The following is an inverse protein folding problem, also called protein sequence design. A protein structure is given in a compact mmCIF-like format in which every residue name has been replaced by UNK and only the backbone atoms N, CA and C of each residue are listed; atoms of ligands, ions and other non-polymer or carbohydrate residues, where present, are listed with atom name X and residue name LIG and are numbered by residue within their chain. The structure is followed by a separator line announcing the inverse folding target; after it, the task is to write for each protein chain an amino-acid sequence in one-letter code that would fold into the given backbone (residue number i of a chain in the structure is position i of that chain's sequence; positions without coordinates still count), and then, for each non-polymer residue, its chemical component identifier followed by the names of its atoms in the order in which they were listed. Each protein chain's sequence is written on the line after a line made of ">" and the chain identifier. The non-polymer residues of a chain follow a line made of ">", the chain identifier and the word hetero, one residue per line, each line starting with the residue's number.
data_IF_352884680898
#
_entry.id   IF_352884680898
#
_cell.length_a   1.000
_cell.length_b   1.000
_cell.length_c   1.000
_cell.angle_alpha   90.00
_cell.angle_beta   90.00
_cell.angle_gamma   90.00
#
_symmetry.space_group_name_H-M   'P 1'
#
loop_
_entity.id
_entity.type
_entity.pdbx_description
1 polymer ?
#
# COMPACT_ATOMS: atom_id res chain seq x y z
N UNK A 1 8.06 3.79 -11.31
CA UNK A 1 6.64 4.20 -11.31
C UNK A 1 6.02 4.85 -10.23
N UNK A 2 5.13 6.12 -10.16
CA UNK A 2 4.37 6.36 -9.16
C UNK A 2 3.22 6.18 -9.35
N UNK A 3 2.44 6.53 -8.03
CA UNK A 3 1.00 5.97 -8.26
C UNK A 3 0.75 7.33 -6.84
N UNK A 4 -0.27 8.09 -7.37
CA UNK A 4 -1.04 9.27 -6.19
C UNK A 4 -1.90 8.64 -5.52
N UNK A 5 -2.77 9.39 -4.55
CA UNK A 5 -4.20 8.91 -4.20
C UNK A 5 -5.06 9.04 -5.04
N UNK A 6 -4.75 9.93 -5.94
CA UNK A 6 -5.87 10.26 -7.10
C UNK A 6 -5.73 8.79 -7.92
N UNK A 7 -4.91 8.62 -8.92
CA UNK A 7 -4.31 8.01 -9.04
C UNK A 7 -4.50 6.33 -8.43
N UNK A 8 -4.79 6.00 -7.20
CA UNK A 8 -5.26 4.61 -6.59
C UNK A 8 -6.67 4.89 -6.32
N UNK A 9 -7.83 5.54 -6.48
CA UNK A 9 -8.67 6.25 -6.27
C UNK A 9 -9.03 5.48 -7.72
N UNK A 10 -8.71 6.21 -8.96
CA UNK A 10 -9.33 6.17 -10.30
C UNK A 10 -9.22 4.49 -10.66
N UNK A 11 -8.21 4.00 -10.39
CA UNK A 11 -6.95 2.68 -10.39
C UNK A 11 -8.33 1.75 -10.14
N UNK A 12 -8.66 1.50 -8.77
CA UNK A 12 -9.63 1.28 -8.20
C UNK A 12 -11.12 0.99 -8.25
N UNK A 13 -11.61 2.00 -8.82
CA UNK A 13 -12.90 2.03 -9.39
C UNK A 13 -12.64 1.36 -10.63
N UNK A 14 -11.77 1.83 -11.71
CA UNK A 14 -11.77 1.07 -12.90
C UNK A 14 -12.12 -0.71 -13.35
N UNK A 15 -11.86 -0.85 -11.75
CA UNK A 15 -11.47 -2.18 -11.50
C UNK A 15 -12.66 -2.99 -10.62
N UNK A 16 -13.43 -1.69 -10.34
CA UNK A 16 -14.75 -2.46 -10.10
C UNK A 16 -14.07 -2.82 -8.51
N UNK A 17 -13.45 -1.99 -7.56
CA UNK A 17 -13.00 -2.69 -6.43
C UNK A 17 -12.19 -3.65 -5.84
N UNK A 18 -11.94 -3.81 -4.99
CA UNK A 18 -11.47 -5.34 -4.52
C UNK A 18 -11.53 -6.04 -3.29
N UNK A 19 -12.17 -6.76 -3.13
CA UNK A 19 -12.48 -8.14 -2.04
C UNK A 19 -11.11 -8.39 -1.26
N UNK A 20 -11.23 -8.31 0.17
CA UNK A 20 -10.29 -8.55 1.04
C UNK A 20 -10.63 -9.36 1.97
N UNK A 21 -10.09 -10.12 2.86
CA UNK A 21 -10.52 -10.90 4.20
C UNK A 21 -9.53 -10.09 4.97
N UNK A 22 -9.79 -9.60 6.14
CA UNK A 22 -9.09 -8.91 7.70
C UNK A 22 -9.59 -9.68 8.70
N UNK A 23 -8.50 -10.62 9.01
CA UNK A 23 -7.91 -11.55 10.06
C UNK A 23 -8.56 -10.48 11.58
N UNK A 24 -7.95 -9.39 11.53
CA UNK A 24 -8.06 -8.51 12.76
C UNK A 24 -8.58 -6.89 12.04
N UNK A 25 -10.02 -6.41 12.52
CA UNK A 25 -10.54 -5.04 11.91
C UNK A 25 -9.70 -3.85 12.77
N UNK A 26 -9.65 -2.79 12.55
CA UNK A 26 -9.20 -2.04 13.26
C UNK A 26 -10.10 -0.91 13.80
N UNK A 27 -9.91 0.22 14.05
CA UNK A 27 -10.76 1.66 14.31
C UNK A 27 -9.38 2.48 14.66
N UNK A 28 -9.41 3.55 13.40
CA UNK A 28 -8.55 5.04 13.37
C UNK A 28 -9.59 6.13 13.64
N UNK A 29 -9.68 6.71 15.22
CA UNK A 29 -10.52 7.88 15.57
C UNK A 29 -9.65 9.06 15.77
N UNK A 30 -8.00 9.00 14.94
CA UNK A 30 -7.26 10.25 14.67
C UNK A 30 -7.27 9.88 13.22
N UNK A 31 -8.18 9.69 12.21
CA UNK A 31 -7.81 10.40 11.30
C UNK A 31 -8.30 10.94 10.46
N UNK A 32 -8.05 11.95 9.83
CA UNK A 32 -7.74 13.40 9.16
C UNK A 32 -8.92 13.33 8.58
N UNK A 33 -9.93 14.46 8.84
CA UNK A 33 -11.25 14.74 8.52
C UNK A 33 -11.13 15.80 7.11
N UNK A 34 -10.71 15.11 6.06
CA UNK A 34 -11.32 15.71 4.60
C UNK A 34 -11.92 16.79 4.24
N UNK A 35 -12.79 16.96 5.35
CA UNK A 35 -14.16 18.15 5.29
C UNK A 35 -13.39 19.19 6.14
N UNK A 36 -12.88 18.96 7.11
CA UNK A 36 -11.77 19.96 7.92
C UNK A 36 -10.66 20.26 7.22
N UNK A 37 -10.21 19.56 6.32
CA UNK A 37 -8.79 19.81 5.67
C UNK A 37 -8.91 20.85 4.85
N UNK A 38 -10.51 20.77 3.88
CA UNK A 38 -10.87 21.13 2.45
C UNK A 38 -11.64 22.49 3.24
N UNK A 39 -11.80 23.02 4.13
CA UNK A 39 -12.48 24.30 4.62
C UNK A 39 -12.12 24.51 6.40
N UNK A 40 -10.90 24.61 6.85
CA UNK A 40 -11.18 24.66 8.08
C UNK A 40 -12.01 25.65 8.87
N UNK A 41 -12.53 24.76 9.88
CA UNK A 41 -13.76 25.30 10.80
C UNK A 41 -14.14 24.92 12.13
N UNK A 42 -14.16 25.77 13.34
CA UNK A 42 -14.50 25.40 14.56
C UNK A 42 -15.71 24.30 14.61
N UNK A 43 -16.37 24.09 13.67
CA UNK A 43 -17.53 23.75 13.66
C UNK A 43 -17.11 22.10 12.83
N UNK A 44 -16.34 22.40 12.54
CA UNK A 44 -15.84 20.91 11.44
C UNK A 44 -14.73 20.22 12.58
N UNK A 45 -15.02 18.71 12.85
CA UNK A 45 -14.11 18.23 13.91
C UNK A 45 -12.56 17.93 13.07
N UNK A 46 -11.35 18.26 13.61
CA UNK A 46 -10.27 18.03 13.05
C UNK A 46 -10.06 16.61 12.67
N UNK A 47 -10.28 15.51 12.91
CA UNK A 47 -10.63 14.05 13.04
C UNK A 47 -11.50 13.46 13.16
N UNK A 48 -11.68 12.55 12.46
CA UNK A 48 -13.09 11.71 12.16
C UNK A 48 -12.75 9.81 12.57
N UNK A 49 -13.56 9.39 13.06
CA UNK A 49 -13.61 8.20 13.40
C UNK A 49 -13.75 6.73 12.16
N UNK A 50 -12.76 5.93 11.73
CA UNK A 50 -12.86 5.16 10.49
C UNK A 50 -13.28 3.78 11.09
N UNK A 51 -13.61 2.71 10.69
CA UNK A 51 -13.92 1.27 11.08
C UNK A 51 -14.11 0.30 10.05
N UNK A 52 -12.92 -0.66 9.80
CA UNK A 52 -13.14 -1.42 9.25
C UNK A 52 -12.82 -3.03 10.07
N UNK A 53 -14.20 -3.58 9.82
CA UNK A 53 -14.47 -5.07 10.74
C UNK A 53 -13.72 -5.94 10.46
N UNK A 54 -13.22 -7.08 11.33
CA UNK A 54 -12.70 -8.12 10.64
C UNK A 54 -13.56 -8.63 9.80
N UNK A 55 -13.41 -10.12 9.03
CA UNK A 55 -13.63 -10.57 7.98
C UNK A 55 -13.72 -9.99 6.83
N UNK A 56 -14.66 -10.14 5.64
CA UNK A 56 -14.64 -9.98 4.22
C UNK A 56 -14.94 -8.42 4.19
N UNK A 57 -14.53 -7.53 3.42
CA UNK A 57 -14.79 -6.24 3.10
C UNK A 57 -14.42 -6.24 2.11
N UNK A 58 -14.88 -5.06 1.28
CA UNK A 58 -15.01 -4.44 -0.07
C UNK A 58 -14.44 -2.99 -0.11
N UNK A 59 -12.99 -3.02 -0.79
CA UNK A 59 -12.88 -1.48 -0.84
C UNK A 59 -12.91 -1.21 -2.20
N UNK A 60 -13.11 0.14 -2.18
CA UNK A 60 -13.79 0.82 -3.56
C UNK A 60 -13.09 2.27 -3.22
N UNK A 61 -13.41 3.02 -4.14
CA UNK A 61 -13.48 4.50 -4.39
C UNK A 61 -13.21 5.10 -3.00
N UNK A 62 -14.24 4.80 -2.29
CA UNK A 62 -14.74 5.64 -0.95
C UNK A 62 -13.73 5.32 -0.14
N UNK A 63 -13.64 4.34 -0.03
CA UNK A 63 -12.91 4.19 1.48
C UNK A 63 -10.98 3.73 1.35
N UNK A 64 -11.25 3.01 -0.12
CA UNK A 64 -9.75 3.18 -0.42
C UNK A 64 -8.64 3.81 -0.09
N UNK A 65 -9.02 5.20 0.39
CA UNK A 65 -7.85 5.78 0.83
C UNK A 65 -7.82 5.98 2.48
N UNK A 66 -8.75 5.50 3.25
CA UNK A 66 -8.89 5.49 4.19
C UNK A 66 -8.54 4.32 5.08
N UNK A 67 -8.82 3.36 4.42
CA UNK A 67 -7.70 2.02 4.38
C UNK A 67 -6.11 1.77 4.53
N UNK A 68 -5.76 2.47 3.31
CA UNK A 68 -4.36 2.49 3.00
C UNK A 68 -3.59 4.01 4.03
N UNK A 69 -4.14 4.51 4.38
CA UNK A 69 -3.87 6.01 5.00
C UNK A 69 -3.59 5.70 6.57
N UNK A 70 -5.01 5.18 7.15
CA UNK A 70 -4.71 4.73 8.41
C UNK A 70 -3.47 4.54 8.88
N UNK A 71 -3.90 5.30 10.17
CA UNK A 71 -2.17 4.80 11.01
C UNK A 71 -2.35 4.63 12.68
N UNK A 72 -3.51 5.34 13.08
CA UNK A 72 -4.00 4.87 14.48
C UNK A 72 -5.00 3.73 14.54
N UNK A 73 -5.01 2.61 13.62
CA UNK A 73 -6.01 1.75 13.86
C UNK A 73 -6.55 1.19 14.55
N UNK A 74 -5.16 0.68 15.58
CA UNK A 74 -4.97 -0.16 16.77
C UNK A 74 -4.78 0.38 18.08
N UNK A 75 -5.00 0.30 19.38
CA UNK A 75 -4.20 0.53 20.55
C UNK A 75 -2.37 0.20 20.40
N UNK A 76 -2.35 -0.59 19.71
CA UNK A 76 -0.64 -0.95 19.83
C UNK A 76 0.16 -1.35 18.39
N UNK A 77 1.55 -1.39 18.40
CA UNK A 77 1.94 -1.52 16.96
C UNK A 77 1.46 -3.03 16.24
N UNK A 78 1.43 -4.28 17.51
CA UNK A 78 0.66 -5.29 16.77
C UNK A 78 -1.19 -5.48 16.58
N UNK A 79 -1.90 -4.73 16.73
CA UNK A 79 -2.67 -4.27 16.49
C UNK A 79 -2.97 -3.67 15.56
N UNK A 80 -2.26 -3.11 14.70
CA UNK A 80 -2.28 -1.81 13.36
C UNK A 80 -1.96 -0.49 13.86
N UNK A 81 -1.70 -0.22 14.64
CA UNK A 81 -1.75 1.51 15.33
C UNK A 81 -0.40 1.92 14.71
N UNK A 82 0.41 2.04 13.61
CA UNK A 82 1.57 2.67 13.59
C UNK A 82 1.57 2.40 12.08
N UNK A 83 2.87 2.62 11.80
CA UNK A 83 2.83 2.44 10.00
C UNK A 83 3.80 1.52 9.57
N UNK A 84 3.55 0.67 10.36
CA UNK A 84 4.07 -0.68 10.50
C UNK A 84 2.37 -1.53 9.72
N UNK A 85 1.38 -0.65 10.21
CA UNK A 85 0.23 -1.41 10.41
C UNK A 85 -0.35 -0.63 8.76
N UNK A 86 0.31 0.77 8.86
CA UNK A 86 0.32 1.21 7.43
C UNK A 86 0.44 0.32 6.47
N UNK A 87 1.78 -0.24 6.32
CA UNK A 87 2.62 -0.89 5.67
C UNK A 87 1.60 -2.53 5.13
N UNK A 88 1.14 -3.18 6.29
CA UNK A 88 0.82 -4.21 5.98
C UNK A 88 -0.95 -3.90 5.46
N UNK A 89 -1.14 -2.75 5.63
CA UNK A 89 -2.57 -2.53 4.88
C UNK A 89 -2.42 -2.43 3.68
N UNK A 90 -1.43 -1.73 3.17
CA UNK A 90 -0.76 -1.73 1.97
C UNK A 90 -0.67 -2.69 1.36
N UNK A 91 -0.08 -4.26 1.83
CA UNK A 91 0.39 -5.31 1.41
C UNK A 91 -0.62 -5.99 0.92
N UNK A 92 -1.82 -5.92 2.08
CA UNK A 92 -3.19 -6.67 1.86
C UNK A 92 -3.98 -5.89 0.64
N UNK A 93 -4.02 -4.68 0.57
CA UNK A 93 -4.29 -4.35 -1.22
C UNK A 93 -4.09 -4.67 -2.37
N UNK A 94 -2.41 -4.83 -2.32
CA UNK A 94 -1.74 -5.60 -3.43
C UNK A 94 -2.35 -6.68 -3.65
N UNK A 95 -2.04 -8.07 -2.44
CA UNK A 95 -2.28 -9.02 -2.52
C UNK A 95 -4.14 -9.29 -3.17
N UNK A 96 -4.65 -8.72 -2.82
CA UNK A 96 -6.15 -8.06 -3.24
C UNK A 96 -6.19 -8.26 -4.63
N UNK A 97 -5.41 -7.12 -4.99
CA UNK A 97 -5.79 -6.60 -6.67
C UNK A 97 -4.69 -7.68 -7.65
N UNK A 98 -3.85 -8.31 -7.15
CA UNK A 98 -3.22 -9.58 -7.75
C UNK A 98 -4.38 -10.55 -7.39
N UNK A 99 -4.72 -11.32 -6.68
CA UNK A 99 -6.15 -12.11 -6.73
C UNK A 99 -7.06 -11.74 -7.53
N UNK A 100 -7.73 -10.62 -7.58
CA UNK A 100 -8.77 -10.07 -8.61
C UNK A 100 -8.16 -9.87 -9.68
N UNK A 101 -6.95 -9.92 -10.46
CA UNK A 101 -6.56 -10.35 -11.56
C UNK A 101 -6.31 -11.51 -12.02
N UNK A 102 -5.84 -12.47 -11.30
CA UNK A 102 -5.33 -13.86 -11.29
C UNK A 102 -6.63 -15.09 -11.43
N UNK A 103 -7.78 -14.39 -10.78
CA UNK A 103 -9.24 -15.38 -10.19
C UNK A 103 -10.54 -15.45 -11.85
N UNK A 104 -9.27 -14.81 -13.11
CA UNK A 104 -9.81 -14.29 -14.37
C UNK A 104 -11.41 -13.83 -13.62
N UNK A 105 -11.85 -13.60 -12.79
CA UNK A 105 -12.84 -12.75 -12.24
C UNK A 105 -13.19 -11.12 -12.58
N UNK A 106 -11.91 -10.49 -13.01
CA UNK A 106 -12.03 -9.58 -14.05
C UNK A 106 -11.62 -9.25 -15.51
N UNK A 107 -12.48 -9.46 -16.27
CA UNK A 107 -12.65 -9.09 -17.57
C UNK A 107 -13.25 -7.66 -17.90
N UNK A 108 -12.58 -7.03 -17.82
CA UNK A 108 -12.69 -5.37 -18.00
C UNK A 108 -12.93 -5.45 -19.46
N UNK A 109 -14.25 -4.74 -19.66
CA UNK A 109 -14.98 -3.96 -20.52
C UNK A 109 -14.36 -2.86 -21.25
N UNK A 110 -14.54 -2.61 -22.73
CA UNK A 110 -14.44 -1.54 -23.30
C UNK A 110 -14.02 0.15 -22.58
N UNK A 111 -14.90 0.09 -22.33
CA UNK A 111 -14.88 1.70 -21.61
C UNK A 111 -13.68 1.53 -20.17
N UNK A 112 -13.98 0.05 -19.00
CA UNK A 112 -13.00 -0.25 -18.20
C UNK A 112 -11.71 -0.34 -18.94
N UNK A 113 -11.20 -0.96 -19.83
CA UNK A 113 -9.79 -0.84 -21.01
C UNK A 113 -9.16 0.52 -21.19
N UNK A 114 -10.49 1.45 -21.80
CA UNK A 114 -9.81 2.73 -21.84
C UNK A 114 -9.40 3.46 -20.98
N UNK A 115 -10.18 3.09 -19.84
CA UNK A 115 -9.71 4.05 -18.71
C UNK A 115 -8.90 3.81 -18.03
N UNK A 116 -8.20 2.53 -18.16
CA UNK A 116 -7.10 1.78 -17.36
C UNK A 116 -5.80 2.31 -18.41
N UNK A 117 -5.62 2.26 -19.28
CA UNK A 117 -4.67 2.76 -20.37
C UNK A 117 -4.20 4.19 -20.93
N UNK A 118 -6.13 5.10 -20.50
CA UNK A 118 -5.40 6.61 -20.15
C UNK A 118 -4.63 6.82 -18.78
N UNK A 119 -5.44 6.11 -17.88
CA UNK A 119 -4.74 6.13 -16.64
C UNK A 119 -3.08 5.80 -16.46
N UNK A 120 -2.87 4.40 -17.11
CA UNK A 120 -1.55 4.14 -17.75
C UNK A 120 -0.93 5.34 -18.20
N UNK A 121 -1.35 5.50 -19.61
CA UNK A 121 -0.73 6.69 -20.35
C UNK A 121 0.07 8.31 -19.59
N UNK A 122 -1.31 8.43 -19.10
CA UNK A 122 -1.20 10.39 -19.27
C UNK A 122 -0.92 10.42 -17.08
N UNK A 123 -1.77 9.20 -16.56
CA UNK A 123 -1.61 9.78 -15.15
C UNK A 123 -0.51 9.76 -14.24
N UNK A 124 0.21 8.49 -14.68
CA UNK A 124 1.19 7.76 -13.92
C UNK A 124 2.49 7.71 -14.47
N UNK A 125 3.64 8.92 -13.70
CA UNK A 125 4.45 8.66 -14.09
C UNK A 125 5.37 7.64 -13.68
N UNK A 126 6.07 6.91 -14.98
CA UNK A 126 6.78 5.42 -14.92
C UNK A 126 8.04 5.89 -16.30
N UNK A 127 9.16 4.88 -15.89
CA UNK A 127 9.80 4.68 -16.84
C UNK A 127 10.05 3.69 -17.96
N UNK A 128 9.29 2.79 -17.38
CA UNK A 128 8.37 1.62 -18.35
C UNK A 128 7.48 1.93 -20.05
N UNK A 129 8.06 1.23 -20.83
CA UNK A 129 7.46 2.33 -21.92
C UNK A 129 6.04 0.70 -22.54
N UNK A 130 5.89 1.19 -23.21
CA UNK A 130 4.03 0.14 -23.75
C UNK A 130 4.66 -1.00 -24.18
N UNK A 131 5.64 -0.93 -24.98
CA UNK A 131 6.43 -2.07 -25.46
C UNK A 131 7.21 -3.27 -24.39
N UNK A 132 7.71 -2.57 -23.06
CA UNK A 132 7.95 -3.12 -22.38
C UNK A 132 7.02 -3.94 -21.29
N UNK A 133 5.76 -3.28 -21.25
CA UNK A 133 4.26 -3.73 -21.22
C UNK A 133 4.18 -4.87 -21.75
N UNK A 134 3.95 -4.77 -22.83
CA UNK A 134 3.91 -5.59 -23.62
C UNK A 134 4.66 -6.79 -23.49
N UNK A 135 6.14 -7.01 -23.50
CA UNK A 135 6.87 -7.92 -23.21
C UNK A 135 6.72 -8.74 -22.11
N UNK A 136 6.05 -7.91 -20.91
CA UNK A 136 6.00 -8.31 -19.25
C UNK A 136 4.80 -9.15 -19.77
N UNK A 137 3.80 -9.20 -20.13
CA UNK A 137 2.51 -9.36 -20.67
C UNK A 137 2.19 -10.69 -21.39
N UNK A 138 3.06 -11.04 -22.12
CA UNK A 138 3.53 -11.82 -23.17
C UNK A 138 4.44 -13.37 -22.29
N UNK A 139 5.00 -12.82 -21.49
CA UNK A 139 5.57 -13.77 -20.37
C UNK A 139 4.73 -14.23 -19.84
N UNK A 140 4.03 -13.51 -19.10
CA UNK A 140 2.71 -14.28 -18.05
C UNK A 140 1.88 -14.56 -18.91
N UNK A 141 1.96 -15.00 -20.87
CA UNK A 141 0.66 -15.30 -21.14
C UNK A 141 0.59 -16.65 -20.68
N UNK A 142 1.43 -17.50 -20.34
CA UNK A 142 1.22 -19.08 -20.14
C UNK A 142 0.70 -19.32 -18.73
N UNK A 143 0.51 -18.07 -17.78
CA UNK A 143 -0.26 -18.45 -16.40
C UNK A 143 0.13 -17.57 -15.55
N UNK A 144 -0.86 -16.45 -15.38
CA UNK A 144 -0.84 -15.37 -14.07
C UNK A 144 -1.54 -16.03 -13.53
N UNK A 145 -2.20 -16.99 -13.13
CA UNK A 145 -2.54 -17.98 -12.25
C UNK A 145 -1.63 -18.21 -11.40
N UNK A 146 0.26 -18.75 -12.18
CA UNK A 146 1.08 -19.04 -11.32
C UNK A 146 1.94 -18.32 -10.43
N UNK A 147 0.87 -16.69 -10.57
CA UNK A 147 1.97 -15.46 -9.78
C UNK A 147 2.10 -15.75 -8.43
N UNK A 148 3.27 -16.14 -7.87
CA UNK A 148 3.07 -15.92 -6.02
C UNK A 148 3.85 -14.32 -5.40
N UNK A 149 3.37 -13.74 -4.74
CA UNK A 149 4.08 -12.53 -4.35
C UNK A 149 5.00 -13.59 -2.92
N UNK A 150 5.98 -13.01 -3.08
CA UNK A 150 7.09 -12.99 -2.27
C UNK A 150 7.24 -11.95 -1.66
N UNK A 151 6.53 -12.04 0.03
CA UNK A 151 6.83 -10.81 0.52
C UNK A 151 8.54 -10.88 1.85
N UNK A 152 9.00 -9.97 1.28
CA UNK A 152 11.29 -9.75 2.22
C UNK A 152 10.50 -8.24 3.11
N UNK A 153 10.45 -9.13 4.04
CA UNK A 153 10.47 -7.60 5.38
C UNK A 153 11.59 -7.18 5.68
N UNK A 154 11.95 -6.15 5.69
CA UNK A 154 13.39 -5.55 6.74
C UNK A 154 13.05 -5.24 7.91
N UNK A 155 13.94 -6.36 8.28
CA UNK A 155 13.71 -6.55 10.30
C UNK A 155 14.39 -5.07 10.33
N UNK A 156 13.60 -4.46 11.16
CA UNK A 156 13.52 -3.64 12.51
C UNK A 156 13.98 -3.76 13.56
N UNK A 157 14.86 -3.88 14.29
CA UNK A 157 15.33 -4.03 15.71
C UNK A 157 15.63 -2.54 16.50
N UNK A 158 15.42 -2.50 17.45
CA UNK A 158 16.15 -1.26 18.00
C UNK A 158 17.13 -1.57 18.91
N UNK A 159 17.55 -2.64 19.02
CA UNK A 159 18.98 -3.13 19.19
C UNK A 159 19.70 -3.24 18.19
N UNK A 160 20.90 -2.28 17.88
CA UNK A 160 21.59 -2.51 16.53
C UNK A 160 22.10 -3.96 16.33
N UNK A 161 21.69 -5.44 16.82
CA UNK A 161 22.57 -6.82 16.99
C UNK A 161 22.29 -7.17 15.82
N UNK A 162 21.15 -7.27 14.74
CA UNK A 162 20.41 -8.27 13.98
C UNK A 162 19.80 -7.16 13.35
N UNK A 163 19.35 -5.91 13.14
CA UNK A 163 18.64 -5.48 12.25
C UNK A 163 19.49 -4.51 10.86
N UNK A 164 18.39 -4.81 9.61
CA UNK A 164 19.31 -3.82 8.33
C UNK A 164 18.80 -2.58 8.79
N UNK A 165 18.07 -2.04 9.86
CA UNK A 165 17.61 -0.68 9.37
C UNK A 165 17.26 -0.48 10.94
N UNK A 166 17.82 0.29 11.71
CA UNK A 166 17.27 0.79 13.12
C UNK A 166 17.47 2.07 13.66
N UNK A 167 16.29 2.60 14.37
CA UNK A 167 15.92 3.93 15.30
C UNK A 167 16.70 4.12 16.08
N UNK A 168 17.72 5.36 15.84
CA UNK A 168 18.74 5.80 16.85
C UNK A 168 17.69 6.41 18.64
N UNK A 169 18.84 5.89 19.60
CA UNK A 169 18.00 5.90 20.71
C UNK A 169 17.82 7.40 21.13
N UNK A 170 18.43 8.68 20.38
CA UNK A 170 17.95 9.76 20.04
C UNK A 170 17.35 10.76 18.54
N UNK A 171 16.65 11.13 18.70
CA UNK A 171 15.80 11.82 17.50
C UNK A 171 17.07 12.86 16.26
N UNK A 172 17.36 12.40 15.31
CA UNK A 172 18.10 13.55 14.76
C UNK A 172 17.26 14.47 14.00
N UNK A 173 17.82 15.63 14.19
CA UNK A 173 17.19 16.83 14.15
C UNK A 173 15.86 16.87 14.50
N UNK A 174 15.49 16.46 15.45
CA UNK A 174 14.30 16.58 16.34
C UNK A 174 13.12 15.43 15.22
N UNK A 175 12.95 14.59 14.64
CA UNK A 175 12.90 13.95 13.91
C UNK A 175 12.80 12.11 14.49
N UNK A 176 11.57 11.54 14.10
CA UNK A 176 12.18 9.70 13.56
C UNK A 176 12.69 9.67 12.59
N UNK A 177 13.64 9.17 12.69
CA UNK A 177 14.36 8.53 11.49
C UNK A 177 14.65 6.70 11.91
N UNK A 178 14.97 6.19 10.46
CA UNK A 178 15.29 4.83 10.43
C UNK A 178 17.04 5.12 9.82
N UNK A 179 17.77 4.31 10.63
CA UNK A 179 19.39 4.81 9.94
C UNK A 179 19.53 3.19 9.02
N UNK A 180 20.45 3.08 8.32
CA UNK A 180 21.41 1.75 8.17
C UNK A 180 22.00 1.54 9.21
N UNK A 181 22.22 0.02 9.14
CA UNK A 181 23.21 -0.72 10.01
C UNK A 181 24.41 -0.45 9.93
N UNK A 182 24.82 -0.09 8.59
CA UNK A 182 26.26 -0.25 8.02
C UNK A 182 26.35 1.09 7.29
N UNK A 183 26.93 2.44 7.26
CA UNK A 183 27.41 3.11 6.81
C UNK A 183 27.44 2.81 5.05
N UNK A 184 28.03 1.81 4.49
CA UNK A 184 27.71 1.55 3.45
C UNK A 184 26.69 1.14 2.71
N UNK A 185 25.88 0.39 3.88
CA UNK A 185 24.61 -0.17 3.16
C UNK A 185 25.10 -2.09 2.55
N UNK A 186 26.26 -2.31 3.10
CA UNK A 186 26.40 -3.51 2.23
C UNK A 186 25.75 -4.60 3.05
N UNK A 187 25.25 -4.37 4.31
CA UNK A 187 24.02 -5.44 5.05
C UNK A 187 22.87 -5.63 3.93
N UNK A 188 22.51 -4.24 4.21
CA UNK A 188 21.25 -4.20 3.15
C UNK A 188 21.36 -4.63 1.89
N UNK A 189 22.31 -4.58 0.97
CA UNK A 189 22.85 -5.25 -0.50
C UNK A 189 22.59 -6.55 -0.10
N UNK A 190 23.57 -7.25 0.53
CA UNK A 190 23.73 -8.38 0.84
C UNK A 190 22.06 -9.59 1.07
N UNK A 191 21.39 -8.63 2.04
CA UNK A 191 20.06 -8.99 2.24
C UNK A 191 18.99 -9.19 1.00
N UNK A 192 19.40 -7.69 0.06
CA UNK A 192 18.35 -7.77 -0.93
C UNK A 192 18.99 -9.21 -1.95
N UNK A 193 19.84 -9.36 -2.10
CA UNK A 193 20.97 -10.00 -3.12
C UNK A 193 20.57 -11.26 -2.51
N UNK A 194 20.53 -11.87 -1.56
CA UNK A 194 20.34 -13.28 -0.83
C UNK A 194 18.73 -13.27 -0.72
N UNK A 195 17.85 -12.54 -1.23
CA UNK A 195 16.41 -12.48 -1.19
C UNK A 195 15.58 -12.61 -2.14
N UNK A 196 16.63 -12.51 -3.62
CA UNK A 196 16.15 -12.64 -5.00
C UNK A 196 16.91 -14.11 -5.70
#
# INVERSE_FOLDING_TARGET
>A
MIINTNNLINFVKLIGGVDLNLDIGFIDKKYPNPDYIASPSASIPIYKTIEFKAGQIHLDESNITEFVRSRHGGETAAQGGTDIGRIHRQQLLLEAIISKIKSNSFIPDKNQLAGLYKLWDQEIVKDINDTQVFQILSTFNSGLSNLSLNKIEIKIDDSQKDSLIYHPTKFINSQWVYLPSDKEYKALQDFINSSI
#
